data_IF_033119713396
#
_entry.id   IF_033119713396
#
_cell.length_a   1.000
_cell.length_b   1.000
_cell.length_c   1.000
_cell.angle_alpha   90.00
_cell.angle_beta   90.00
_cell.angle_gamma   90.00
#
_symmetry.space_group_name_H-M   'P 1'
#
loop_
_entity.id
_entity.type
_entity.pdbx_description
1 polymer ?
#
# COMPACT_ATOMS: atom_id res chain seq x y z
N UNK A 1 12.17 2.27 3.61
CA UNK A 1 11.61 1.32 2.51
C UNK A 1 10.75 -0.19 2.31
N UNK A 2 9.62 -0.10 2.78
CA UNK A 2 8.73 -1.46 2.57
C UNK A 2 8.47 -1.73 1.56
N UNK A 3 8.31 -2.92 1.10
CA UNK A 3 7.71 -3.88 0.42
C UNK A 3 6.29 -3.61 0.28
N UNK A 4 5.45 -3.02 -0.66
CA UNK A 4 3.87 -3.14 -0.48
C UNK A 4 3.23 -4.18 -1.11
N UNK A 5 2.60 -4.99 -0.41
CA UNK A 5 1.90 -5.46 -1.65
C UNK A 5 0.38 -5.07 -1.55
N UNK A 6 -0.22 -5.47 -2.81
CA UNK A 6 -1.77 -4.95 -3.32
C UNK A 6 -2.32 -4.54 -2.03
N UNK A 7 -3.08 -5.21 -1.04
CA UNK A 7 -3.43 -5.12 -0.13
C UNK A 7 -3.44 -4.06 0.94
N UNK A 8 -2.06 -3.44 0.81
CA UNK A 8 -1.25 -2.56 1.49
C UNK A 8 -2.05 -1.32 0.58
N UNK A 9 -1.94 -0.98 -0.23
CA UNK A 9 -2.32 0.28 -1.62
C UNK A 9 -3.67 0.05 -1.43
N UNK A 10 -5.06 -1.10 -2.45
CA UNK A 10 -5.58 -1.10 -2.41
C UNK A 10 -6.67 0.10 -1.28
N UNK A 11 -6.77 -0.24 0.33
CA UNK A 11 -7.07 0.71 1.19
C UNK A 11 -6.85 2.43 1.13
N UNK A 12 -5.71 2.26 0.71
CA UNK A 12 -5.62 3.94 0.36
C UNK A 12 -6.05 4.74 -1.11
N UNK A 13 -6.56 3.95 -1.74
CA UNK A 13 -7.50 3.93 -3.42
C UNK A 13 -8.81 4.00 -2.91
N UNK A 14 -9.41 3.08 -2.13
CA UNK A 14 -10.53 2.50 -2.02
C UNK A 14 -11.20 2.63 -0.85
N UNK A 15 -12.62 3.36 -0.06
CA UNK A 15 -12.95 3.16 1.05
C UNK A 15 -13.24 1.63 1.82
N UNK A 16 -12.04 1.53 2.51
CA UNK A 16 -12.08 0.12 3.14
C UNK A 16 -11.85 0.80 4.43
N UNK A 17 -11.69 0.10 5.47
CA UNK A 17 -11.50 -0.49 6.83
C UNK A 17 -10.02 0.08 7.00
N UNK A 18 -9.24 -0.67 6.35
CA UNK A 18 -7.46 -0.57 6.64
C UNK A 18 -7.16 0.80 6.03
N UNK A 19 -8.07 1.79 5.88
CA UNK A 19 -7.40 2.91 5.05
C UNK A 19 -6.94 3.78 6.65
N UNK A 20 -6.97 3.87 7.44
CA UNK A 20 -6.32 5.08 8.67
C UNK A 20 -5.04 4.57 9.11
N UNK A 21 -5.07 2.89 8.85
CA UNK A 21 -3.66 2.19 9.12
C UNK A 21 -2.86 2.40 8.30
N UNK A 22 -3.39 2.05 6.96
CA UNK A 22 -2.46 2.50 6.10
C UNK A 22 -1.80 3.59 5.36
N UNK A 23 -2.81 5.13 5.72
CA UNK A 23 -2.19 5.96 5.95
C UNK A 23 -1.03 6.58 7.30
N UNK A 24 -0.83 6.32 7.85
CA UNK A 24 0.26 5.84 8.74
C UNK A 24 1.33 5.44 8.82
N UNK A 25 1.19 4.09 8.16
CA UNK A 25 2.31 3.55 7.10
C UNK A 25 2.85 4.57 6.00
N UNK A 26 2.17 5.21 5.95
CA UNK A 26 2.54 5.80 4.42
C UNK A 26 3.15 7.41 5.09
N UNK A 27 3.07 7.64 6.13
CA UNK A 27 3.22 9.28 6.81
C UNK A 27 4.88 8.53 7.52
N UNK A 28 4.75 7.27 8.20
CA UNK A 28 6.10 7.01 8.47
C UNK A 28 7.32 6.53 7.23
N UNK A 29 7.04 6.34 6.21
CA UNK A 29 7.66 5.79 5.06
C UNK A 29 7.11 5.71 3.88
N UNK A 30 7.38 7.18 3.19
CA UNK A 30 6.15 7.05 1.77
C UNK A 30 6.78 7.16 0.77
N UNK A 31 7.86 6.12 0.72
CA UNK A 31 8.76 5.60 -0.19
C UNK A 31 7.82 3.95 -0.43
N UNK A 32 6.80 3.66 -1.49
CA UNK A 32 6.56 2.53 -2.14
C UNK A 32 7.05 1.49 -2.89
N UNK A 33 7.61 0.73 -3.21
CA UNK A 33 8.36 -0.24 -3.45
C UNK A 33 6.90 -1.46 -3.48
N UNK A 34 6.45 -1.43 -4.87
CA UNK A 34 5.68 -2.57 -4.93
C UNK A 34 5.68 -3.29 -6.32
N UNK A 35 4.98 -4.39 -6.58
CA UNK A 35 5.27 -5.22 -7.74
C UNK A 35 4.66 -5.69 -8.47
N UNK A 36 3.97 -5.68 -9.65
CA UNK A 36 2.64 -5.65 -10.63
C UNK A 36 2.43 -6.57 -11.23
N UNK A 37 3.13 -7.65 -10.71
CA UNK A 37 3.49 -9.35 -10.83
C UNK A 37 4.16 -9.30 -12.21
N UNK A 38 4.49 -10.90 -12.65
CA UNK A 38 5.27 -10.93 -13.97
C UNK A 38 4.03 -11.27 -14.85
N UNK A 39 4.45 -10.66 -16.34
CA UNK A 39 3.26 -10.78 -17.41
C UNK A 39 2.86 -12.45 -17.46
N UNK A 40 1.47 -13.03 -17.63
CA UNK A 40 1.71 -14.64 -18.04
C UNK A 40 0.97 -14.93 -19.57
#
# INVERSE_FOLDING_TARGET
MKFWDASAIIPLLAEEPAREAMLRVLEEDAEILAWWGTPV
#
